data_IF_359612584888
#
_entry.id   IF_359612584888
#
_cell.length_a   1.000
_cell.length_b   1.000
_cell.length_c   1.000
_cell.angle_alpha   90.00
_cell.angle_beta   90.00
_cell.angle_gamma   90.00
#
_symmetry.space_group_name_H-M   'P 1'
#
loop_
_entity.id
_entity.type
_entity.pdbx_description
1 polymer ?
#
# COMPACT_ATOMS: atom_id res chain seq x y z
N UNK A 1 5.78 -56.04 -38.20
CA UNK A 1 5.98 -55.23 -36.86
C UNK A 1 5.75 -54.33 -37.03
N UNK A 2 4.67 -53.33 -36.41
CA UNK A 2 4.68 -51.91 -36.24
C UNK A 2 4.91 -51.78 -35.15
N UNK A 3 5.96 -50.26 -34.51
CA UNK A 3 6.19 -49.84 -33.61
C UNK A 3 5.24 -48.59 -32.87
N UNK A 4 4.74 -49.00 -32.37
CA UNK A 4 3.92 -48.11 -31.35
C UNK A 4 4.67 -46.79 -30.50
N UNK A 5 4.29 -45.75 -31.80
CA UNK A 5 4.56 -44.49 -30.57
C UNK A 5 3.51 -44.08 -29.64
N UNK A 6 4.19 -44.04 -28.33
CA UNK A 6 4.06 -43.53 -26.95
C UNK A 6 4.32 -41.90 -26.87
N UNK A 7 2.58 -41.21 -27.30
CA UNK A 7 3.25 -39.78 -26.65
C UNK A 7 3.50 -39.74 -25.56
N UNK A 8 4.12 -38.84 -25.58
CA UNK A 8 4.48 -38.45 -23.96
C UNK A 8 3.78 -36.75 -23.91
N UNK A 9 2.12 -36.55 -23.42
CA UNK A 9 2.13 -35.31 -23.35
C UNK A 9 2.55 -34.74 -21.98
N UNK A 10 3.17 -33.95 -21.91
CA UNK A 10 3.88 -33.03 -20.73
C UNK A 10 2.93 -32.29 -20.54
N UNK A 11 1.94 -32.39 -19.74
CA UNK A 11 1.07 -31.23 -18.91
C UNK A 11 1.82 -29.83 -18.47
N UNK A 12 2.17 -29.09 -19.13
CA UNK A 12 2.32 -27.45 -18.69
C UNK A 12 1.57 -27.28 -17.32
N UNK A 13 2.03 -27.61 -16.55
CA UNK A 13 0.79 -26.38 -15.09
C UNK A 13 1.59 -24.84 -14.82
N UNK A 14 0.72 -24.44 -15.32
CA UNK A 14 0.17 -23.07 -15.33
C UNK A 14 0.39 -22.84 -13.76
N UNK A 15 1.14 -22.58 -12.66
CA UNK A 15 1.13 -21.93 -11.86
C UNK A 15 0.45 -20.72 -12.05
N UNK A 16 -0.54 -20.25 -11.70
CA UNK A 16 -1.08 -19.28 -11.62
C UNK A 16 -1.18 -17.93 -10.04
N UNK A 17 0.51 -17.90 -9.93
CA UNK A 17 1.22 -16.91 -9.41
C UNK A 17 -0.59 -15.66 -8.88
N UNK A 18 -1.20 -15.82 -8.63
CA UNK A 18 -2.16 -14.71 -7.88
C UNK A 18 -1.19 -14.17 -7.31
N UNK A 19 -0.54 -12.77 -6.96
CA UNK A 19 -0.23 -11.71 -6.55
C UNK A 19 -1.60 -11.24 -5.80
N UNK A 20 -1.87 -11.72 -4.39
CA UNK A 20 -2.33 -11.28 -3.74
C UNK A 20 -1.37 -10.39 -2.93
N UNK A 21 -1.90 -8.40 -2.48
CA UNK A 21 -0.52 -7.73 -1.82
C UNK A 21 -1.39 -7.76 0.07
N UNK A 22 -1.85 -8.82 -0.02
CA UNK A 22 -1.92 -9.68 1.61
C UNK A 22 -0.82 -10.53 2.43
N UNK A 23 -0.11 -9.42 3.01
CA UNK A 23 0.89 -9.99 3.78
C UNK A 23 0.28 -11.18 5.10
N UNK A 24 -0.73 -10.42 5.88
CA UNK A 24 -1.45 -11.73 6.70
C UNK A 24 -2.98 -11.52 6.96
N UNK A 25 -3.42 -12.22 7.26
CA UNK A 25 -5.16 -12.26 7.64
C UNK A 25 -4.69 -13.18 8.82
N UNK A 26 -6.05 -12.39 10.16
CA UNK A 26 -6.14 -12.65 11.45
C UNK A 26 -7.39 -12.77 11.89
N UNK A 27 -7.88 -13.91 12.04
CA UNK A 27 -9.49 -14.07 12.37
C UNK A 27 -9.99 -13.28 13.73
N UNK A 28 -10.98 -13.08 13.62
CA UNK A 28 -11.41 -12.08 15.09
C UNK A 28 -12.36 -13.06 16.09
N UNK A 29 -12.24 -14.38 15.30
CA UNK A 29 -13.05 -15.68 16.30
C UNK A 29 -14.08 -16.02 15.38
N UNK A 30 -14.72 -17.19 16.02
CA UNK A 30 -15.39 -18.38 15.49
C UNK A 30 -16.84 -18.13 15.65
N UNK A 31 -17.38 -17.01 16.33
CA UNK A 31 -18.63 -16.30 15.81
C UNK A 31 -18.71 -15.24 15.51
N UNK A 32 -17.36 -14.98 14.36
CA UNK A 32 -17.83 -13.40 13.77
C UNK A 32 -17.07 -13.67 12.04
N UNK A 33 -17.54 -13.16 11.46
CA UNK A 33 -17.13 -13.39 9.95
C UNK A 33 -16.18 -12.03 9.57
N UNK A 34 -15.56 -11.87 10.47
CA UNK A 34 -14.47 -10.55 10.57
C UNK A 34 -13.58 -11.12 10.20
N UNK A 35 -12.31 -10.50 9.28
CA UNK A 35 -10.84 -10.57 9.48
C UNK A 35 -9.86 -9.35 9.73
N UNK A 36 -8.85 -9.27 10.14
CA UNK A 36 -7.80 -7.97 10.01
C UNK A 36 -7.03 -8.63 9.10
N UNK A 37 -7.29 -8.21 8.10
CA UNK A 37 -6.07 -8.06 7.19
C UNK A 37 -4.67 -6.84 7.03
N UNK A 38 -3.96 -7.16 6.69
CA UNK A 38 -2.93 -6.18 6.33
C UNK A 38 -2.15 -6.48 4.84
N UNK A 39 -2.40 -5.21 4.41
CA UNK A 39 -1.69 -5.29 2.65
C UNK A 39 -0.01 -4.97 2.82
N UNK A 40 0.40 -5.30 1.72
CA UNK A 40 1.67 -4.38 1.69
C UNK A 40 1.45 -3.23 0.52
N UNK A 41 1.58 -2.49 0.36
CA UNK A 41 2.16 -1.59 -0.84
C UNK A 41 2.96 -0.51 -1.26
N UNK A 42 3.96 -0.46 -2.12
CA UNK A 42 4.68 0.43 -2.42
C UNK A 42 4.76 1.65 -3.39
N UNK A 43 5.15 2.20 -2.90
CA UNK A 43 4.63 3.57 -3.34
C UNK A 43 5.49 3.77 -4.48
N UNK A 44 4.20 4.27 -5.80
CA UNK A 44 4.73 3.80 -7.27
C UNK A 44 5.55 4.93 -7.54
N UNK A 45 6.03 5.66 -7.13
CA UNK A 45 7.08 7.15 -7.45
C UNK A 45 8.39 6.77 -6.47
N UNK A 46 7.92 6.90 -5.50
CA UNK A 46 9.15 6.73 -4.24
C UNK A 46 8.98 4.80 -4.08
N UNK A 47 9.70 4.33 -4.68
CA UNK A 47 9.78 3.46 -4.40
C UNK A 47 10.67 2.21 -3.41
N UNK A 48 11.45 3.15 -2.79
CA UNK A 48 12.29 2.87 -1.59
C UNK A 48 11.09 3.00 -0.29
N UNK A 49 10.18 3.26 -0.38
CA UNK A 49 8.95 3.12 0.60
C UNK A 49 7.76 2.35 0.09
N UNK A 50 7.62 1.80 1.47
CA UNK A 50 6.48 1.01 1.40
C UNK A 50 5.84 0.80 2.50
N UNK A 51 4.56 0.42 2.53
CA UNK A 51 3.79 0.90 3.47
C UNK A 51 2.74 -0.21 3.67
N UNK A 52 2.04 -0.56 5.15
CA UNK A 52 1.50 -1.90 5.14
C UNK A 52 0.54 -1.27 5.88
N UNK A 53 -0.98 -1.32 5.42
CA UNK A 53 -2.24 -1.26 5.94
C UNK A 53 -2.73 -1.92 6.49
N UNK A 54 -3.52 -1.93 7.58
CA UNK A 54 -4.22 -2.77 8.08
C UNK A 54 -5.66 -2.83 8.20
N UNK A 55 -6.92 -3.18 8.14
CA UNK A 55 -7.89 -2.71 7.88
C UNK A 55 -8.61 -4.25 8.33
N UNK A 56 -10.06 -3.74 8.51
CA UNK A 56 -10.75 -5.24 8.90
C UNK A 56 -11.40 -5.16 7.07
N UNK A 57 -11.90 -7.02 7.20
CA UNK A 57 -12.82 -7.34 5.84
C UNK A 57 -14.02 -7.94 6.54
N UNK A 58 -14.80 -7.73 6.05
CA UNK A 58 -16.21 -8.47 6.42
C UNK A 58 -16.62 -8.96 5.25
N UNK A 59 -17.13 -10.66 5.56
CA UNK A 59 -17.29 -11.34 4.09
C UNK A 59 -19.00 -11.06 3.55
N UNK A 60 -20.16 -10.36 4.58
CA UNK A 60 -21.01 -10.27 4.16
C UNK A 60 -21.61 -9.02 4.42
N UNK A 61 -20.87 -8.57 4.98
CA UNK A 61 -21.17 -6.54 5.18
C UNK A 61 -19.79 -6.05 4.27
N UNK A 62 -20.21 -4.26 4.01
CA UNK A 62 -19.57 -3.41 3.71
C UNK A 62 -18.60 -3.50 5.28
N UNK A 63 -17.43 -3.66 4.92
CA UNK A 63 -16.24 -2.90 6.08
C UNK A 63 -16.16 -2.04 6.38
N UNK A 64 -16.81 -1.59 7.56
CA UNK A 64 -16.60 0.13 7.85
C UNK A 64 -15.04 0.01 7.65
N UNK A 65 -14.19 1.46 6.74
CA UNK A 65 -13.40 1.59 6.35
C UNK A 65 -12.63 2.29 7.73
N UNK A 66 -13.41 2.98 8.75
CA UNK A 66 -13.24 3.35 9.78
C UNK A 66 -11.71 2.82 10.83
N UNK A 67 -12.13 1.59 10.63
CA UNK A 67 -11.13 0.40 11.17
C UNK A 67 -9.75 0.25 10.32
N UNK A 68 -9.02 1.20 10.34
CA UNK A 68 -7.71 1.23 9.31
C UNK A 68 -6.38 1.87 10.15
N UNK A 69 -5.44 1.41 10.18
CA UNK A 69 -4.12 1.54 10.49
C UNK A 69 -3.13 1.90 9.37
N UNK A 70 -2.19 2.81 9.00
CA UNK A 70 -0.95 2.70 8.06
C UNK A 70 0.73 2.70 8.88
N UNK A 71 1.08 2.44 8.36
CA UNK A 71 2.41 1.98 8.70
C UNK A 71 3.40 1.87 7.47
N UNK A 72 4.55 2.98 7.17
CA UNK A 72 4.79 3.28 6.33
C UNK A 72 6.37 3.45 6.47
N UNK A 73 7.26 2.88 5.91
CA UNK A 73 8.94 3.06 6.06
C UNK A 73 9.58 2.77 4.77
N UNK A 74 10.95 3.42 4.97
CA UNK A 74 12.14 2.84 4.00
C UNK A 74 12.51 1.82 4.62
N UNK A 75 12.43 1.11 3.05
CA UNK A 75 12.86 -0.22 2.28
C UNK A 75 13.52 -0.33 1.20
N UNK A 76 14.00 0.67 0.45
CA UNK A 76 14.92 0.79 -0.22
C UNK A 76 15.03 1.90 -0.57
N UNK A 77 16.43 2.43 -1.26
CA UNK A 77 16.73 3.44 -1.20
C UNK A 77 15.65 4.77 -2.08
N UNK A 78 16.03 5.96 -1.45
CA UNK A 78 15.06 7.12 -2.13
C UNK A 78 16.29 8.00 -2.59
N UNK A 79 15.65 8.16 -3.93
CA UNK A 79 16.62 8.85 -4.84
C UNK A 79 16.08 10.33 -4.60
N UNK A 80 16.95 11.56 -5.19
CA UNK A 80 16.88 12.50 -5.46
C UNK A 80 15.52 13.05 -6.90
N UNK A 81 15.81 11.99 -8.07
CA UNK A 81 14.69 11.70 -8.76
C UNK A 81 13.03 11.65 -8.51
N UNK A 82 13.24 10.64 -7.37
CA UNK A 82 12.26 10.21 -6.94
C UNK A 82 11.47 11.83 -6.29
N UNK A 83 11.88 12.08 -5.09
CA UNK A 83 11.91 13.46 -4.85
C UNK A 83 11.52 14.53 -5.65
N UNK A 84 11.57 14.53 -6.99
CA UNK A 84 11.60 15.71 -7.78
C UNK A 84 10.13 15.59 -8.71
N UNK A 85 10.18 13.93 -8.60
CA UNK A 85 9.05 13.37 -9.48
C UNK A 85 7.75 13.66 -8.85
N UNK A 86 7.46 13.85 -7.20
CA UNK A 86 6.67 13.53 -6.59
C UNK A 86 5.51 14.96 -6.37
N UNK A 87 4.67 15.33 -6.70
CA UNK A 87 3.78 16.34 -5.83
C UNK A 87 4.21 17.59 -4.46
N UNK A 88 4.90 18.21 -4.70
CA UNK A 88 5.47 18.79 -3.59
C UNK A 88 4.65 19.77 -2.85
N UNK A 89 3.03 19.86 -3.33
CA UNK A 89 2.10 20.88 -2.95
C UNK A 89 1.43 20.56 -1.41
N UNK A 90 1.25 21.26 -0.70
CA UNK A 90 0.80 21.61 0.86
C UNK A 90 -0.12 19.99 0.78
N UNK A 91 -0.73 19.80 -0.63
CA UNK A 91 -2.08 18.98 -0.27
C UNK A 91 -1.35 17.34 -0.63
N UNK A 92 0.13 17.04 -1.46
CA UNK A 92 0.14 16.43 -1.99
C UNK A 92 -0.78 15.53 -3.27
N UNK A 93 -0.55 14.01 -3.28
CA UNK A 93 -1.01 13.50 -4.25
C UNK A 93 -1.66 12.19 -3.50
N UNK A 94 -2.79 11.71 -3.94
CA UNK A 94 -3.50 10.20 -3.77
C UNK A 94 -2.46 8.96 -4.43
N UNK A 95 -1.59 8.26 -3.41
CA UNK A 95 -0.74 7.72 -4.34
C UNK A 95 -0.86 6.36 -4.26
N UNK A 96 -2.17 5.70 -3.54
CA UNK A 96 -2.30 4.19 -3.63
C UNK A 96 -4.03 3.83 -4.78
N UNK A 97 -3.52 3.39 -5.50
CA UNK A 97 -5.24 3.39 -6.17
C UNK A 97 -5.34 2.19 -6.89
N UNK A 98 -6.14 1.02 -6.39
CA UNK A 98 -6.48 0.08 -7.08
C UNK A 98 -7.31 -0.02 -7.09
N UNK A 99 -8.08 -0.12 -9.17
CA UNK A 99 -9.41 -0.47 -9.21
C UNK A 99 -10.19 -1.67 -8.70
N UNK A 100 -9.31 -2.56 -8.32
CA UNK A 100 -9.26 -4.52 -8.13
C UNK A 100 -9.21 -4.29 -6.77
N UNK A 101 -8.63 -3.36 -6.15
CA UNK A 101 -9.64 -3.36 -4.09
C UNK A 101 -10.41 -2.94 -4.15
N UNK A 102 -11.38 -3.15 -3.22
CA UNK A 102 -12.66 -2.88 -2.65
C UNK A 102 -12.39 -1.94 -1.35
N UNK A 103 -10.91 -2.35 -0.88
CA UNK A 103 -10.25 -1.14 0.42
C UNK A 103 -10.13 0.19 -0.69
N UNK A 104 -9.41 0.04 -1.42
CA UNK A 104 -9.03 1.64 -2.38
C UNK A 104 -10.26 2.31 -2.85
N UNK A 105 -11.64 1.69 -2.22
CA UNK A 105 -12.62 2.63 -3.07
C UNK A 105 -13.01 3.77 -2.36
N UNK A 106 -13.10 3.37 -0.75
CA UNK A 106 -13.45 4.26 0.40
C UNK A 106 -12.30 4.74 1.25
N UNK A 107 -10.89 3.82 0.69
CA UNK A 107 -9.94 4.49 1.63
C UNK A 107 -8.72 5.37 0.74
N UNK A 108 -8.41 6.78 0.84
CA UNK A 108 -7.33 6.82 -0.19
C UNK A 108 -5.85 7.34 1.30
N UNK A 109 -5.00 7.06 0.41
CA UNK A 109 -3.65 7.39 1.01
C UNK A 109 -2.53 8.89 -0.14
N UNK A 110 -2.80 9.56 0.78
CA UNK A 110 -2.20 10.96 0.63
C UNK A 110 -0.75 10.79 0.67
N UNK A 111 0.11 10.77 -0.10
CA UNK A 111 1.78 11.46 -0.13
C UNK A 111 1.69 12.71 0.28
N UNK A 112 2.56 13.64 1.21
CA UNK A 112 2.83 14.88 1.39
C UNK A 112 4.20 15.15 1.59
N UNK A 113 5.08 15.84 1.06
CA UNK A 113 6.05 16.10 1.06
C UNK A 113 6.50 17.25 2.48
N UNK A 114 6.75 17.37 3.78
CA UNK A 114 7.10 18.30 4.94
C UNK A 114 8.44 18.51 4.29
N UNK A 115 8.78 19.91 3.84
CA UNK A 115 9.77 20.31 3.13
C UNK A 115 10.54 20.78 4.66
N UNK A 116 10.41 21.38 5.44
CA UNK A 116 10.58 22.03 6.63
C UNK A 116 11.37 20.64 7.70
N UNK A 117 10.71 19.87 7.50
CA UNK A 117 11.79 18.21 8.05
C UNK A 117 11.99 17.08 7.04
N UNK A 118 11.93 17.21 5.94
CA UNK A 118 12.17 16.83 4.70
C UNK A 118 11.63 15.11 5.00
N UNK A 119 10.68 15.03 5.48
CA UNK A 119 10.22 13.93 5.40
C UNK A 119 8.59 13.94 4.61
N UNK A 120 8.60 12.43 4.13
CA UNK A 120 7.71 12.32 3.68
C UNK A 120 6.47 11.68 4.67
N UNK A 121 5.07 12.00 4.55
CA UNK A 121 4.06 11.74 5.44
C UNK A 121 2.96 10.61 4.70
N UNK A 122 2.45 9.92 4.81
CA UNK A 122 1.04 9.40 4.26
C UNK A 122 0.39 9.43 5.07
N UNK A 123 -1.11 10.01 4.39
CA UNK A 123 -2.25 10.40 5.28
C UNK A 123 -2.83 9.20 4.78
N UNK A 124 -3.89 8.63 5.17
CA UNK A 124 -4.92 7.93 5.61
C UNK A 124 -5.70 8.12 5.93
N UNK A 125 -6.79 8.51 5.12
CA UNK A 125 -8.26 8.13 5.18
C UNK A 125 -9.48 7.98 4.26
N UNK A 126 -10.93 7.82 5.13
CA UNK A 126 -12.06 6.96 4.75
C UNK A 126 -12.69 8.20 3.92
N UNK A 127 -13.06 8.04 3.20
CA UNK A 127 -14.15 9.23 2.42
C UNK A 127 -15.64 8.75 2.79
N UNK A 128 -15.39 7.72 3.35
CA UNK A 128 -16.85 7.64 4.33
C UNK A 128 -16.99 8.30 5.70
N UNK A 129 -17.97 8.94 5.86
CA UNK A 129 -18.19 9.87 7.35
C UNK A 129 -18.69 8.52 8.01
N UNK A 130 -18.29 8.26 9.10
CA UNK A 130 -18.35 7.10 10.29
C UNK A 130 -18.73 7.80 11.30
N UNK A 131 -20.02 8.15 11.93
CA UNK A 131 -20.44 8.63 13.40
C UNK A 131 -19.80 10.40 13.82
N UNK A 132 -20.11 10.58 12.50
CA UNK A 132 -20.21 12.17 12.57
C UNK A 132 -18.79 12.52 12.06
N UNK A 133 -17.76 11.79 11.99
CA UNK A 133 -15.88 12.07 11.42
C UNK A 133 -15.55 11.08 10.15
N UNK A 134 -14.44 11.26 9.69
CA UNK A 134 -13.10 10.67 8.94
C UNK A 134 -12.47 10.30 9.91
N UNK A 135 -12.48 9.08 9.82
CA UNK A 135 -11.53 8.27 10.41
C UNK A 135 -10.43 8.52 9.65
N UNK A 136 -9.15 8.60 10.02
CA UNK A 136 -7.58 8.91 9.27
C UNK A 136 -6.45 8.30 10.61
N UNK A 137 -4.92 8.29 9.68
CA UNK A 137 -4.35 8.07 10.38
C UNK A 137 -3.12 8.62 9.84
N UNK A 138 -1.90 8.75 10.18
CA UNK A 138 -0.41 9.42 9.44
C UNK A 138 0.65 8.38 9.87
N UNK A 139 1.42 8.29 8.99
CA UNK A 139 2.38 7.96 8.86
C UNK A 139 3.65 8.16 8.39
N UNK A 140 5.01 8.66 8.89
CA UNK A 140 5.88 9.13 8.57
C UNK A 140 7.13 8.63 8.05
N UNK A 141 7.77 8.48 7.06
CA UNK A 141 8.74 8.27 6.60
C UNK A 141 10.42 9.55 6.54
N UNK A 142 11.05 9.64 6.97
CA UNK A 142 12.04 10.81 7.24
C UNK A 142 12.95 10.65 6.46
N UNK A 143 13.74 11.03 5.52
CA UNK A 143 14.55 11.47 4.16
C UNK A 143 16.12 11.02 4.81
N UNK A 144 16.24 11.25 6.03
CA UNK A 144 17.53 11.42 6.84
C UNK A 144 18.51 10.23 6.32
N UNK A 145 19.85 10.65 5.72
CA UNK A 145 20.75 9.40 5.21
C UNK A 145 20.36 8.91 4.27
N UNK A 146 19.56 9.44 3.03
CA UNK A 146 19.17 9.03 1.86
C UNK A 146 19.54 10.11 0.70
N UNK A 147 19.37 9.82 -0.34
CA UNK A 147 20.21 10.84 -1.92
C UNK A 147 19.32 11.85 -1.78
N UNK A 148 17.90 11.67 -0.86
CA UNK A 148 16.51 12.55 -1.69
C UNK A 148 17.11 13.33 -0.47
N UNK A 149 17.38 13.31 0.88
CA UNK A 149 18.13 14.25 1.68
C UNK A 149 19.12 15.49 1.23
N UNK A 150 20.39 14.91 0.63
CA UNK A 150 21.23 15.71 0.45
C UNK A 150 21.25 16.82 -0.53
N UNK A 151 19.99 16.51 -1.88
CA UNK A 151 19.42 17.01 -2.93
C UNK A 151 18.87 17.70 -1.97
N UNK A 152 17.59 17.80 -0.97
CA UNK A 152 16.85 18.79 -0.39
C UNK A 152 17.70 19.82 0.50
N UNK A 153 18.38 19.57 0.77
CA UNK A 153 19.11 20.49 1.45
C UNK A 153 20.29 21.26 0.18
N UNK A 154 20.00 20.92 -0.76
CA UNK A 154 20.93 21.63 -1.35
C UNK A 154 20.10 23.34 -2.40
N UNK A 155 18.90 22.94 -2.05
CA UNK A 155 17.66 23.67 -2.44
C UNK A 155 17.09 24.66 -1.44
N UNK A 156 17.97 24.59 -0.08
CA UNK A 156 17.33 25.62 0.58
C UNK A 156 18.64 26.85 0.49
#
# INVERSE_FOLDING_TARGET
MKPIMIGVLTGLLITLAGCSDDVASVSLGLFTTKDIKVNSQQDPLVKGVTCHISHIEANLDFADPSDMSIACRQTGPITADQLQAIDRSKSGEVVFKSSKSILFKSLKVRRIYDAQTRTLLYLSYSTKESTGSHHHALSTVPLYNTQAWAWAQEQE
#
